data_IF_842218431321
#
_entry.id   IF_842218431321
#
_cell.length_a   1.000
_cell.length_b   1.000
_cell.length_c   1.000
_cell.angle_alpha   90.00
_cell.angle_beta   90.00
_cell.angle_gamma   90.00
#
_symmetry.space_group_name_H-M   'P 1'
#
loop_
_entity.id
_entity.type
_entity.pdbx_description
1 polymer ?
#
# COMPACT_ATOMS: atom_id res chain seq x y z
N UNK A 1 0.65 13.17 18.05
CA UNK A 1 0.38 11.46 17.75
C UNK A 1 1.92 11.44 18.37
N UNK A 2 2.61 10.37 18.44
CA UNK A 2 3.52 9.78 18.90
C UNK A 2 4.15 9.56 17.09
N UNK A 3 5.26 9.90 16.64
CA UNK A 3 5.80 10.38 15.09
C UNK A 3 5.47 8.89 15.10
N UNK A 4 5.56 7.78 13.75
CA UNK A 4 6.02 6.84 13.69
C UNK A 4 7.47 6.56 13.07
N UNK A 5 8.32 5.64 13.85
CA UNK A 5 9.32 5.65 13.99
C UNK A 5 9.71 4.29 13.41
N UNK A 6 8.94 3.04 13.53
CA UNK A 6 8.93 1.96 12.46
C UNK A 6 7.88 1.19 12.99
N UNK A 7 7.96 0.09 12.18
CA UNK A 7 6.81 -1.11 11.96
C UNK A 7 7.20 -1.89 13.40
N UNK A 8 6.47 -2.70 13.84
CA UNK A 8 6.35 -3.64 15.09
C UNK A 8 6.68 -4.92 14.12
N UNK A 9 7.86 -5.84 15.19
CA UNK A 9 8.07 -7.24 14.63
C UNK A 9 6.56 -8.08 14.70
N UNK A 10 5.73 -7.77 15.18
CA UNK A 10 4.63 -8.12 15.92
C UNK A 10 3.77 -8.39 14.20
N UNK A 11 3.63 -7.13 13.24
CA UNK A 11 3.42 -7.05 11.71
C UNK A 11 3.79 -8.68 11.32
N UNK A 12 5.00 -8.59 11.34
CA UNK A 12 5.13 -10.16 9.74
C UNK A 12 4.84 -11.15 10.71
N UNK A 13 4.84 -11.27 12.07
CA UNK A 13 4.67 -12.75 12.92
C UNK A 13 3.20 -12.75 12.58
N UNK A 14 2.44 -11.80 12.60
CA UNK A 14 0.68 -11.79 12.44
C UNK A 14 0.93 -12.25 10.95
N UNK A 15 1.26 -11.52 9.92
CA UNK A 15 1.64 -11.89 8.60
C UNK A 15 1.61 -13.27 8.33
N UNK A 16 2.67 -13.88 8.80
CA UNK A 16 2.91 -15.56 8.92
C UNK A 16 2.12 -16.48 9.75
N UNK A 17 1.38 -16.12 10.45
CA UNK A 17 -0.13 -16.79 11.08
C UNK A 17 -0.97 -16.79 10.21
N UNK A 18 -0.84 -15.25 9.67
CA UNK A 18 -2.52 -15.83 9.15
C UNK A 18 -2.49 -16.23 7.74
N UNK A 19 -1.19 -16.61 6.93
CA UNK A 19 -0.93 -17.31 5.84
C UNK A 19 -1.35 -18.90 6.05
N UNK A 20 -1.32 -19.40 7.67
CA UNK A 20 -1.41 -20.44 8.20
C UNK A 20 -2.61 -20.82 8.31
N UNK A 21 -3.58 -19.82 8.64
CA UNK A 21 -4.69 -19.65 9.75
C UNK A 21 -6.21 -18.63 8.61
N UNK A 22 -5.78 -19.00 7.32
CA UNK A 22 -6.06 -17.70 6.27
C UNK A 22 -7.96 -18.47 6.07
N UNK A 23 -8.42 -18.24 7.47
CA UNK A 23 -9.94 -17.88 7.19
C UNK A 23 -10.60 -16.87 8.40
N UNK A 24 -11.77 -17.04 8.42
CA UNK A 24 -13.08 -15.76 8.92
C UNK A 24 -12.98 -15.90 10.66
N UNK A 25 -12.67 -17.18 10.86
CA UNK A 25 -12.93 -17.37 12.12
C UNK A 25 -12.09 -17.14 13.08
N UNK A 26 -10.60 -17.80 12.25
CA UNK A 26 -9.19 -17.43 13.17
C UNK A 26 -9.04 -15.71 13.33
N UNK A 27 -9.26 -14.90 11.94
CA UNK A 27 -9.20 -13.80 11.84
C UNK A 27 -9.57 -13.09 12.94
N UNK A 28 -11.12 -13.12 13.20
CA UNK A 28 -12.08 -12.87 13.66
C UNK A 28 -11.53 -12.97 15.35
N UNK A 29 -11.10 -14.01 15.87
CA UNK A 29 -10.76 -13.89 17.14
C UNK A 29 -9.29 -12.83 17.16
N UNK A 30 -8.45 -12.71 16.19
CA UNK A 30 -7.20 -12.32 16.47
C UNK A 30 -7.45 -10.91 15.86
N UNK A 31 -8.48 -10.12 15.22
CA UNK A 31 -8.63 -8.84 15.13
C UNK A 31 -8.25 -7.95 15.78
N UNK A 32 -8.32 -7.95 17.22
CA UNK A 32 -7.74 -6.95 17.92
C UNK A 32 -5.93 -6.83 17.79
N UNK A 33 -5.56 -8.09 18.00
CA UNK A 33 -3.80 -7.97 17.67
C UNK A 33 -3.80 -7.23 16.08
N UNK A 34 -4.59 -7.66 15.34
CA UNK A 34 -4.42 -6.94 14.01
C UNK A 34 -4.55 -5.46 13.68
N UNK A 35 -5.66 -5.52 14.55
CA UNK A 35 -5.99 -3.98 14.52
C UNK A 35 -4.06 -2.91 15.19
N UNK A 36 -3.94 -3.54 15.94
CA UNK A 36 -2.39 -2.90 16.81
C UNK A 36 -1.34 -3.11 16.24
N UNK A 37 -1.20 -4.33 15.58
CA UNK A 37 0.43 -4.58 15.33
C UNK A 37 -0.13 -4.14 13.74
N UNK A 38 -0.50 -4.33 12.92
CA UNK A 38 -0.23 -4.20 11.43
C UNK A 38 -1.37 -2.91 11.33
N UNK A 39 -2.89 -2.57 11.32
CA UNK A 39 -3.33 -1.42 10.68
C UNK A 39 -2.96 0.18 11.49
N UNK A 40 -2.85 0.39 12.83
CA UNK A 40 -2.13 1.29 13.75
C UNK A 40 -1.40 1.36 13.27
N UNK A 41 -0.04 0.85 13.21
CA UNK A 41 1.42 1.18 12.60
C UNK A 41 1.06 1.62 11.01
N UNK A 42 0.48 0.56 10.31
CA UNK A 42 0.41 1.40 9.25
C UNK A 42 -0.50 2.50 8.72
N UNK A 43 -1.17 3.34 9.41
CA UNK A 43 -1.73 4.68 9.68
C UNK A 43 -1.19 5.61 9.82
N UNK A 44 -0.22 5.05 11.23
CA UNK A 44 1.25 5.79 11.60
C UNK A 44 1.80 6.09 10.17
N UNK A 45 2.48 5.25 9.57
CA UNK A 45 3.04 5.21 8.41
C UNK A 45 2.73 6.34 7.78
N UNK A 46 1.36 5.90 7.27
CA UNK A 46 0.42 6.88 6.05
C UNK A 46 0.63 8.48 6.75
N UNK A 47 0.55 8.47 7.81
CA UNK A 47 0.90 9.73 8.95
C UNK A 47 2.03 10.95 8.46
N UNK A 48 2.94 9.79 8.84
CA UNK A 48 4.06 10.17 8.70
C UNK A 48 4.56 10.56 7.62
N UNK A 49 3.82 10.09 6.34
CA UNK A 49 4.29 10.04 4.76
C UNK A 49 4.04 11.49 4.26
N UNK A 50 2.83 12.04 5.42
CA UNK A 50 2.33 13.42 4.23
C UNK A 50 3.66 14.34 3.99
N UNK A 51 4.54 14.79 4.79
CA UNK A 51 5.33 16.04 4.15
C UNK A 51 6.49 15.45 3.79
N UNK A 52 6.66 13.92 3.31
CA UNK A 52 8.18 13.43 2.78
C UNK A 52 7.07 13.30 1.55
N UNK A 53 6.23 13.11 1.42
CA UNK A 53 5.50 12.71 -0.09
C UNK A 53 4.68 14.55 -0.79
N UNK A 54 4.65 15.36 0.10
CA UNK A 54 4.49 17.14 -0.33
C UNK A 54 6.16 17.19 -0.91
N UNK A 55 6.88 17.02 -0.46
CA UNK A 55 8.50 17.35 -0.83
C UNK A 55 9.02 17.21 -2.19
N UNK A 56 7.96 15.61 -2.57
CA UNK A 56 8.28 15.04 -3.57
C UNK A 56 7.22 15.71 -4.62
N UNK A 57 6.40 15.68 -4.85
CA UNK A 57 5.25 16.62 -5.32
C UNK A 57 3.52 16.87 -4.15
N UNK A 58 2.93 17.77 -4.39
CA UNK A 58 2.03 18.01 -3.85
C UNK A 58 1.20 17.53 -3.90
N UNK A 59 0.94 16.53 -5.45
CA UNK A 59 -0.42 15.67 -5.78
C UNK A 59 -0.73 14.64 -5.44
N UNK A 60 0.84 13.92 -4.72
CA UNK A 60 0.79 12.08 -3.92
C UNK A 60 -0.03 12.77 -2.77
N UNK A 61 -1.48 11.64 -2.16
CA UNK A 61 -1.83 12.10 -0.92
C UNK A 61 -1.76 10.92 0.16
N UNK A 62 -1.10 11.48 1.11
CA UNK A 62 -1.20 10.82 2.44
C UNK A 62 -2.20 10.50 2.88
N UNK A 63 -3.41 9.82 3.03
CA UNK A 63 -4.88 9.85 3.83
C UNK A 63 -4.73 8.81 4.97
N UNK A 64 -4.37 8.45 6.21
CA UNK A 64 -4.37 7.67 7.32
C UNK A 64 -5.94 7.28 7.57
N UNK A 65 -6.75 6.79 6.68
CA UNK A 65 -8.10 6.16 6.83
C UNK A 65 -8.18 4.63 7.37
N UNK A 66 -8.96 3.81 7.81
CA UNK A 66 -9.05 2.26 7.78
C UNK A 66 -9.92 1.96 6.57
N UNK A 67 -10.81 3.29 5.99
CA UNK A 67 -11.63 2.65 4.27
C UNK A 67 -11.67 3.66 3.70
N UNK A 68 -11.11 3.96 2.60
CA UNK A 68 -11.33 5.12 1.43
C UNK A 68 -10.07 5.97 1.47
N UNK A 69 -8.98 5.29 2.14
CA UNK A 69 -7.25 6.34 2.36
C UNK A 69 -6.34 5.19 1.47
N UNK A 70 -5.37 5.54 2.03
CA UNK A 70 -4.29 5.31 1.53
C UNK A 70 -3.63 4.05 1.75
N UNK A 71 -4.22 2.96 2.77
CA UNK A 71 -4.51 1.98 3.67
C UNK A 71 -5.15 0.67 2.38
N UNK A 72 -4.91 -0.34 1.97
CA UNK A 72 -5.65 -0.85 1.24
C UNK A 72 -6.12 -1.82 1.96
N UNK A 73 -7.18 -2.29 1.49
CA UNK A 73 -8.24 -3.85 2.44
C UNK A 73 -7.28 -4.85 2.67
N UNK A 74 -7.67 -5.13 3.61
CA UNK A 74 -6.98 -6.34 3.84
C UNK A 74 -7.69 -8.11 3.13
N UNK A 75 -8.67 -7.58 2.58
CA UNK A 75 -9.68 -8.81 2.36
C UNK A 75 -9.64 -8.44 1.03
N UNK A 76 -9.37 -9.95 0.45
CA UNK A 76 -8.63 -10.46 -1.30
C UNK A 76 -10.11 -10.27 -1.85
N UNK A 77 -9.90 -9.99 -3.17
CA UNK A 77 -10.92 -10.48 -3.79
C UNK A 77 -11.04 -11.65 -4.16
N UNK A 78 -11.63 -12.64 -4.38
CA UNK A 78 -11.81 -13.75 -4.89
C UNK A 78 -12.50 -14.41 -5.64
N UNK A 79 -13.64 -13.52 -6.13
CA UNK A 79 -14.28 -13.83 -7.16
C UNK A 79 -13.94 -14.98 -8.73
N UNK A 80 -12.94 -14.60 -8.96
CA UNK A 80 -12.26 -14.90 -10.42
C UNK A 80 -11.34 -15.89 -9.86
N UNK A 81 -10.39 -16.06 -7.95
CA UNK A 81 -9.75 -16.89 -7.80
C UNK A 81 -9.46 -18.25 -7.85
N UNK A 82 -8.55 -19.14 -7.78
CA UNK A 82 -8.64 -20.28 -7.68
C UNK A 82 -8.54 -20.86 -6.24
N UNK A 83 -7.37 -19.87 -5.46
CA UNK A 83 -7.28 -19.85 -3.93
C UNK A 83 -8.63 -18.67 -3.71
N UNK A 84 -9.20 -19.54 -2.58
CA UNK A 84 -10.38 -18.78 -1.63
C UNK A 84 -9.79 -18.03 -0.72
N UNK A 85 -8.67 -17.84 -0.61
CA UNK A 85 -8.08 -17.63 0.76
C UNK A 85 -8.87 -15.88 1.41
N UNK A 86 -9.69 -15.89 1.90
CA UNK A 86 -10.09 -14.33 2.25
C UNK A 86 -9.41 -13.31 2.40
N UNK A 87 -8.07 -12.87 2.99
CA UNK A 87 -7.49 -12.39 3.33
C UNK A 87 -6.22 -12.23 2.77
N UNK A 88 -5.98 -11.08 2.60
CA UNK A 88 -4.50 -10.95 2.22
C UNK A 88 -3.39 -10.84 3.38
N UNK A 89 -2.33 -11.49 2.56
CA UNK A 89 -1.31 -11.80 3.86
C UNK A 89 0.15 -10.95 3.64
N UNK A 90 -0.27 -9.78 3.26
CA UNK A 90 0.29 -8.57 2.80
C UNK A 90 0.04 -7.05 3.43
N UNK A 91 0.75 -6.57 4.14
CA UNK A 91 0.03 -4.88 4.00
C UNK A 91 0.44 -4.13 2.77
N UNK A 92 -0.75 -3.86 2.35
CA UNK A 92 -0.65 -2.98 0.87
C UNK A 92 -0.91 -1.00 1.10
N UNK A 93 -0.51 -0.47 0.64
CA UNK A 93 -0.43 1.14 1.20
C UNK A 93 -0.17 1.89 -0.49
N UNK A 94 -0.96 2.84 -0.89
CA UNK A 94 -1.20 3.17 -2.19
C UNK A 94 -1.14 4.55 -1.91
N UNK A 95 -0.24 5.47 -1.92
CA UNK A 95 -0.11 6.71 -2.48
C UNK A 95 -0.99 7.14 -3.65
N UNK A 96 -2.25 7.75 -3.74
CA UNK A 96 -2.59 8.31 -4.83
C UNK A 96 -2.63 9.52 -5.00
N UNK A 97 -2.04 10.03 -6.81
CA UNK A 97 -1.86 11.31 -7.29
C UNK A 97 -3.70 11.76 -7.38
N UNK A 98 -3.70 13.30 -7.03
CA UNK A 98 -5.44 13.65 -7.84
C UNK A 98 -5.73 13.66 -8.90
N UNK A 99 -4.61 13.50 -9.60
CA UNK A 99 -5.45 13.49 -10.92
C UNK A 99 -6.53 12.13 -11.28
N UNK A 100 -6.15 11.17 -10.67
CA UNK A 100 -7.71 10.34 -10.15
C UNK A 100 -7.36 9.71 -9.61
N UNK A 101 -8.59 8.21 -8.89
CA UNK A 101 -8.69 7.21 -7.87
C UNK A 101 -8.78 5.96 -8.88
N UNK A 102 -7.92 5.64 -10.02
CA UNK A 102 -8.03 4.81 -10.82
C UNK A 102 -6.41 4.26 -11.50
N UNK A 103 -6.34 3.36 -12.09
CA UNK A 103 -4.81 2.81 -12.36
C UNK A 103 -4.44 3.66 -13.49
N UNK A 104 -5.00 4.94 -13.62
CA UNK A 104 -4.49 5.82 -14.85
C UNK A 104 -3.88 6.69 -14.53
N UNK A 105 -3.75 7.08 -13.48
CA UNK A 105 -3.67 8.02 -12.48
C UNK A 105 -1.89 7.73 -11.97
N UNK A 106 -0.95 8.60 -11.49
CA UNK A 106 0.48 7.86 -10.95
C UNK A 106 0.17 7.41 -9.85
N UNK A 107 0.55 6.49 -8.94
CA UNK A 107 1.29 5.52 -7.87
C UNK A 107 1.69 5.31 -7.72
N UNK A 108 2.22 5.80 -6.14
CA UNK A 108 3.27 5.15 -5.23
C UNK A 108 2.52 3.76 -4.44
N UNK A 109 2.95 3.16 -4.44
CA UNK A 109 3.10 1.59 -3.64
C UNK A 109 3.86 1.27 -3.00
N UNK A 110 3.32 0.65 -1.43
CA UNK A 110 4.31 0.14 -0.16
C UNK A 110 3.74 -0.91 0.13
N UNK A 111 4.83 -2.20 -0.22
CA UNK A 111 4.39 -3.59 0.29
C UNK A 111 5.12 -4.07 1.22
N UNK A 112 4.69 -4.41 2.37
CA UNK A 112 5.16 -5.31 3.35
C UNK A 112 4.57 -6.96 3.44
N UNK A 113 5.58 -7.36 3.31
CA UNK A 113 4.81 -8.80 3.05
C UNK A 113 6.17 -9.69 4.20
N UNK A 114 6.05 -10.67 4.46
CA UNK A 114 6.75 -11.95 4.99
C UNK A 114 8.39 -12.15 4.77
N UNK A 115 8.22 -12.32 3.12
CA UNK A 115 9.07 -12.64 2.30
C UNK A 115 9.82 -11.56 1.14
N UNK A 116 8.62 -10.37 1.56
CA UNK A 116 9.48 -9.38 0.52
C UNK A 116 9.21 -8.21 0.95
N UNK A 117 9.83 -6.65 0.73
CA UNK A 117 9.43 -5.17 1.45
C UNK A 117 10.04 -4.25 0.14
N UNK A 118 9.28 -3.81 -0.45
CA UNK A 118 9.01 -2.83 -1.95
C UNK A 118 8.51 -1.70 -2.04
N UNK A 119 8.70 -0.94 -2.86
CA UNK A 119 8.33 0.29 -2.95
C UNK A 119 8.24 0.14 -4.98
N UNK A 120 7.16 0.37 -5.51
CA UNK A 120 6.48 0.47 -6.47
C UNK A 120 6.05 2.16 -6.39
N UNK A 121 6.76 2.56 -8.23
CA UNK A 121 6.27 3.44 -8.30
C UNK A 121 6.09 3.51 -10.13
N UNK A 122 5.06 3.87 -10.62
CA UNK A 122 4.72 4.54 -11.95
C UNK A 122 3.18 4.56 -12.05
N UNK A 123 3.04 4.25 -13.49
CA UNK A 123 1.66 4.99 -13.91
C UNK A 123 1.31 3.92 -15.24
N UNK A 124 -0.26 3.13 -14.88
CA UNK A 124 -0.64 1.83 -15.90
C UNK A 124 -1.36 2.72 -17.22
N UNK A 125 -0.73 2.08 -18.20
CA UNK A 125 -1.20 2.29 -19.73
C UNK A 125 -1.71 3.84 -19.58
N UNK A 126 -0.75 4.48 -19.53
CA UNK A 126 -0.82 6.27 -19.80
C UNK A 126 -1.60 6.47 -21.30
N UNK A 127 -1.93 7.61 -21.18
CA UNK A 127 -2.44 7.98 -22.52
C UNK A 127 -1.13 8.57 -23.41
N UNK A 128 -1.35 8.90 -24.51
CA UNK A 128 -0.39 8.59 -25.64
C UNK A 128 0.72 9.81 -25.41
N UNK A 129 0.30 11.40 -24.95
CA UNK A 129 0.62 12.35 -24.54
C UNK A 129 1.74 11.79 -24.04
N UNK A 130 0.71 11.70 -22.42
CA UNK A 130 1.36 11.61 -21.30
C UNK A 130 3.28 10.39 -21.25
N UNK A 131 2.53 9.26 -22.13
CA UNK A 131 3.39 8.43 -22.50
C UNK A 131 4.91 8.74 -23.24
N UNK A 132 4.68 9.67 -24.11
CA UNK A 132 5.44 10.13 -24.82
C UNK A 132 6.47 11.21 -23.86
N UNK A 133 5.98 11.75 -23.50
CA UNK A 133 6.80 12.72 -22.59
C UNK A 133 7.48 12.23 -21.06
N UNK A 134 6.73 11.04 -20.91
CA UNK A 134 7.80 10.55 -19.90
C UNK A 134 8.91 10.05 -20.42
N UNK A 135 8.80 9.21 -21.74
CA UNK A 135 9.70 9.19 -22.63
C UNK A 135 11.18 9.88 -22.89
N UNK A 136 10.18 10.55 -23.46
CA UNK A 136 11.18 12.17 -24.08
C UNK A 136 11.99 12.59 -22.53
N UNK A 137 11.21 12.53 -21.30
CA UNK A 137 12.36 12.75 -20.06
C UNK A 137 13.16 11.64 -20.02
N UNK A 138 13.30 10.13 -19.95
CA UNK A 138 13.69 9.54 -19.82
C UNK A 138 15.32 9.01 -20.82
N UNK A 139 14.59 9.54 -21.73
CA UNK A 139 16.12 9.76 -23.24
C UNK A 139 16.89 10.66 -23.14
N UNK A 140 16.28 12.36 -22.22
CA UNK A 140 16.70 13.40 -22.29
C UNK A 140 18.05 12.97 -21.35
N UNK A 141 17.62 12.45 -20.17
CA UNK A 141 18.08 12.33 -19.04
C UNK A 141 18.29 10.78 -18.62
N UNK A 142 18.96 9.81 -19.01
CA UNK A 142 18.83 8.22 -18.56
C UNK A 142 19.11 8.12 -17.31
N UNK A 143 19.42 9.08 -16.63
CA UNK A 143 20.84 8.65 -15.54
C UNK A 143 19.42 9.34 -14.05
N UNK A 144 18.77 10.41 -14.72
CA UNK A 144 18.10 11.05 -13.40
C UNK A 144 17.32 10.04 -12.24
#
# INVERSE_FOLDING_TARGET
>A
MPGFSCFPLGLLHFLEELSRNNNKKWFDKHKPRYEREVREPALAFIAAMEKPLARLSPHFKAIPKKVGGSLMRIHRDVRFSHDKSPYKTNVGIHFRHDAGKDVHAPGIYFHIDTSEVFLGVGLWRPEAAALAAIRDSISADPRA
#
